data_IF_185079526018
#
_entry.id   IF_185079526018
#
_cell.length_a   1.000
_cell.length_b   1.000
_cell.length_c   1.000
_cell.angle_alpha   90.00
_cell.angle_beta   90.00
_cell.angle_gamma   90.00
#
_symmetry.space_group_name_H-M   'P 1'
#
loop_
_entity.id
_entity.type
_entity.pdbx_description
1 polymer ?
#
# COMPACT_ATOMS: atom_id res chain seq x y z
N UNK A 1 -23.57 -5.94 -2.18
CA UNK A 1 -24.10 -4.55 -2.13
C UNK A 1 -23.46 -4.19 -3.15
N UNK A 2 -24.00 -3.60 -4.23
CA UNK A 2 -23.34 -2.77 -5.81
C UNK A 2 -23.31 -1.35 -5.53
N UNK A 3 -22.68 -1.27 -6.08
CA UNK A 3 -22.56 0.89 -5.81
C UNK A 3 -22.37 1.11 -7.41
N UNK A 4 -23.46 1.91 -7.52
CA UNK A 4 -23.97 2.04 -9.19
C UNK A 4 -23.89 3.61 -9.60
N UNK A 5 -22.96 4.13 -10.71
CA UNK A 5 -22.88 5.72 -10.75
C UNK A 5 -23.75 5.53 -11.73
N UNK A 6 -24.66 6.87 -12.27
CA UNK A 6 -25.81 7.14 -12.87
C UNK A 6 -25.14 8.09 -13.82
N UNK A 7 -24.97 8.31 -14.82
CA UNK A 7 -24.30 9.42 -15.90
C UNK A 7 -25.26 9.76 -16.70
N UNK A 8 -25.93 11.17 -16.55
CA UNK A 8 -26.61 11.46 -17.82
C UNK A 8 -28.05 11.53 -17.28
N UNK A 9 -28.70 11.01 -16.05
CA UNK A 9 -30.07 11.09 -15.47
C UNK A 9 -29.91 12.57 -14.79
N UNK A 10 -31.20 12.97 -14.51
CA UNK A 10 -31.70 13.56 -13.48
C UNK A 10 -31.84 13.27 -12.34
N UNK A 11 -31.84 13.40 -10.87
CA UNK A 11 -31.82 13.23 -9.74
C UNK A 11 -32.97 12.26 -9.52
N UNK A 12 -34.48 12.70 -10.71
CA UNK A 12 -35.53 11.58 -10.65
C UNK A 12 -35.41 10.38 -11.17
N UNK A 13 -34.86 10.71 -12.24
CA UNK A 13 -34.54 9.17 -13.11
C UNK A 13 -33.10 8.74 -12.56
N UNK A 14 -32.55 8.93 -11.52
CA UNK A 14 -31.41 8.40 -10.70
C UNK A 14 -32.61 7.23 -10.21
N UNK A 15 -33.12 7.85 -9.48
CA UNK A 15 -33.94 7.49 -7.97
C UNK A 15 -34.78 6.43 -8.21
N UNK A 16 -35.33 6.37 -9.92
CA UNK A 16 -36.41 5.84 -10.58
C UNK A 16 -35.30 4.15 -11.15
N UNK A 17 -34.15 4.83 -11.59
CA UNK A 17 -33.16 3.47 -11.77
C UNK A 17 -32.63 2.55 -10.76
N UNK A 18 -32.64 3.24 -9.56
CA UNK A 18 -31.61 2.36 -8.64
C UNK A 18 -33.60 2.03 -7.68
N UNK A 19 -34.50 2.37 -7.73
CA UNK A 19 -35.62 1.51 -7.04
C UNK A 19 -36.27 1.03 -8.52
N UNK A 20 -35.85 0.34 -9.70
CA UNK A 20 -36.16 -0.66 -10.66
C UNK A 20 -35.08 -1.65 -9.74
N UNK A 21 -33.56 -1.18 -9.88
CA UNK A 21 -32.80 -1.79 -9.85
C UNK A 21 -33.04 -2.84 -8.21
N UNK A 22 -33.60 -2.51 -7.38
CA UNK A 22 -33.70 -2.93 -6.19
C UNK A 22 -34.90 -4.05 -6.57
N UNK A 23 -35.99 -3.68 -7.29
CA UNK A 23 -37.21 -4.15 -6.97
C UNK A 23 -37.07 -5.51 -8.47
N UNK A 24 -36.32 -5.49 -9.58
CA UNK A 24 -35.74 -6.40 -10.38
C UNK A 24 -34.59 -7.49 -9.68
N UNK A 25 -33.78 -7.22 -8.52
CA UNK A 25 -33.48 -8.11 -8.22
C UNK A 25 -33.49 -9.18 -6.72
N UNK A 26 -35.05 -8.64 -6.22
CA UNK A 26 -35.53 -8.90 -5.32
C UNK A 26 -34.58 -9.04 -3.83
N UNK A 27 -33.72 -7.92 -3.65
CA UNK A 27 -32.44 -7.94 -2.92
C UNK A 27 -33.13 -7.27 -2.03
N UNK A 28 -32.26 -7.75 -0.51
CA UNK A 28 -32.47 -6.36 0.44
C UNK A 28 -32.52 -4.93 0.46
N UNK A 29 -32.73 -3.55 0.35
CA UNK A 29 -33.25 -2.34 0.21
C UNK A 29 -31.36 -1.53 0.48
N UNK A 30 -30.81 -2.21 0.89
CA UNK A 30 -28.97 -1.59 1.06
C UNK A 30 -27.94 -2.34 0.14
N UNK A 31 -28.58 -3.18 -0.69
CA UNK A 31 -27.78 -4.19 -1.52
C UNK A 31 -27.47 -3.29 -2.67
N UNK A 32 -28.32 -2.19 -3.33
CA UNK A 32 -28.08 -1.14 -4.37
C UNK A 32 -28.05 0.22 -3.55
N UNK A 33 -27.13 0.95 -3.86
CA UNK A 33 -26.11 2.33 -3.51
C UNK A 33 -26.28 3.13 -4.38
N UNK A 34 -26.64 4.55 -4.72
CA UNK A 34 -25.81 5.32 -5.74
C UNK A 34 -24.33 5.39 -4.97
N UNK A 35 -23.33 5.59 -6.39
CA UNK A 35 -22.24 6.31 -5.73
C UNK A 35 -21.62 7.48 -6.71
N UNK A 36 -21.19 8.50 -6.16
CA UNK A 36 -20.05 9.62 -6.54
C UNK A 36 -18.59 9.58 -7.11
N UNK A 37 -18.38 8.90 -6.81
CA UNK A 37 -16.77 8.40 -7.31
C UNK A 37 -17.06 7.03 -8.08
N UNK A 38 -16.23 7.16 -8.90
CA UNK A 38 -15.97 6.63 -10.12
C UNK A 38 -14.92 5.28 -9.83
N UNK A 39 -13.90 5.75 -8.51
CA UNK A 39 -13.21 4.66 -7.98
C UNK A 39 -13.64 3.63 -6.79
N UNK A 40 -14.76 4.10 -6.52
CA UNK A 40 -15.87 2.86 -5.61
C UNK A 40 -17.00 2.51 -6.60
N UNK A 41 -17.13 2.61 -7.72
CA UNK A 41 -18.36 2.11 -8.82
C UNK A 41 -18.05 0.80 -8.94
N UNK A 42 -19.05 0.34 -8.55
CA UNK A 42 -18.94 -1.25 -8.81
C UNK A 42 -19.75 -1.72 -10.49
N UNK A 43 -20.99 -0.69 -11.13
CA UNK A 43 -21.60 -0.68 -11.73
C UNK A 43 -21.75 0.67 -12.53
N UNK A 44 -21.50 1.28 -13.72
CA UNK A 44 -21.63 2.43 -14.42
C UNK A 44 -22.98 2.18 -15.45
N UNK A 45 -23.98 3.08 -15.21
CA UNK A 45 -25.07 2.81 -15.99
C UNK A 45 -25.42 4.73 -16.91
N UNK A 46 -25.30 4.20 -18.12
CA UNK A 46 -25.12 5.61 -18.60
C UNK A 46 -26.63 5.68 -19.45
N UNK A 47 -26.71 6.81 -19.72
CA UNK A 47 -27.69 7.01 -20.72
C UNK A 47 -27.32 6.75 -22.10
N UNK A 48 -28.15 6.28 -23.21
CA UNK A 48 -27.56 6.10 -24.54
C UNK A 48 -27.40 7.23 -25.23
N UNK A 49 -26.23 8.01 -25.19
CA UNK A 49 -25.63 9.07 -26.10
C UNK A 49 -24.50 8.83 -26.54
N UNK A 50 -23.98 9.00 -28.03
CA UNK A 50 -22.60 8.60 -28.82
C UNK A 50 -21.54 9.34 -27.61
N UNK A 51 -21.55 10.50 -26.89
CA UNK A 51 -21.11 11.27 -26.49
C UNK A 51 -20.87 10.50 -24.95
N UNK A 52 -21.92 10.02 -23.87
CA UNK A 52 -21.38 9.31 -22.71
C UNK A 52 -20.83 7.91 -23.15
N UNK A 53 -21.16 6.87 -24.29
CA UNK A 53 -20.58 5.46 -25.11
C UNK A 53 -19.47 5.63 -24.65
N UNK A 54 -19.43 6.44 -25.44
CA UNK A 54 -17.37 7.09 -25.88
C UNK A 54 -16.66 7.29 -24.33
N UNK A 55 -16.89 8.28 -23.74
CA UNK A 55 -16.56 8.46 -22.62
C UNK A 55 -16.62 7.15 -21.48
N UNK A 56 -17.63 6.38 -21.45
CA UNK A 56 -17.73 4.97 -20.45
C UNK A 56 -16.75 4.16 -21.16
N UNK A 57 -16.83 4.35 -22.33
CA UNK A 57 -15.71 2.86 -22.75
C UNK A 57 -14.16 3.02 -23.02
N UNK A 58 -13.82 4.10 -22.10
CA UNK A 58 -12.81 4.64 -21.87
C UNK A 58 -12.76 4.61 -20.63
N UNK A 59 -13.08 5.04 -19.58
CA UNK A 59 -13.41 4.74 -18.40
C UNK A 59 -13.25 3.23 -17.68
N UNK A 60 -14.16 2.59 -18.69
CA UNK A 60 -14.07 1.10 -18.19
C UNK A 60 -12.97 0.20 -18.78
N UNK A 61 -12.23 0.88 -19.87
CA UNK A 61 -10.94 0.16 -20.26
C UNK A 61 -9.65 0.30 -19.17
N UNK A 62 -9.76 1.55 -18.55
CA UNK A 62 -8.96 1.67 -17.26
C UNK A 62 -9.29 0.87 -16.43
N UNK A 63 -10.19 0.55 -15.72
CA UNK A 63 -11.11 0.05 -14.79
C UNK A 63 -11.90 -1.24 -15.20
N UNK A 64 -11.58 -2.36 -15.45
CA UNK A 64 -11.87 -3.79 -16.25
C UNK A 64 -12.62 -4.73 -14.99
N UNK A 65 -12.92 -4.16 -13.66
CA UNK A 65 -13.95 -4.66 -12.48
C UNK A 65 -15.15 -3.84 -12.90
N UNK A 66 -15.48 -2.59 -13.69
CA UNK A 66 -17.02 -1.87 -13.10
C UNK A 66 -17.33 -2.81 -14.50
N UNK A 67 -18.65 -3.24 -14.51
CA UNK A 67 -19.49 -3.96 -15.07
C UNK A 67 -20.51 -2.19 -15.28
N UNK A 68 -20.42 -2.24 -16.93
CA UNK A 68 -21.16 -1.46 -17.74
C UNK A 68 -22.29 -1.71 -18.66
N UNK A 69 -23.36 -0.56 -18.13
CA UNK A 69 -24.78 -0.70 -18.72
C UNK A 69 -25.16 0.55 -19.63
N UNK A 70 -26.07 0.46 -20.33
CA UNK A 70 -26.84 1.29 -21.02
C UNK A 70 -27.91 1.31 -21.03
N UNK A 71 -28.58 2.95 -20.71
CA UNK A 71 -30.31 2.83 -20.13
C UNK A 71 -30.61 3.85 -21.49
N UNK A 72 -31.56 2.75 -22.41
CA UNK A 72 -31.98 3.45 -23.71
C UNK A 72 -33.37 4.53 -23.49
N UNK A 73 -33.70 5.23 -24.32
CA UNK A 73 -34.90 6.17 -24.03
C UNK A 73 -36.02 5.33 -23.72
N UNK A 74 -36.38 4.40 -23.75
CA UNK A 74 -37.58 3.75 -23.10
C UNK A 74 -37.36 2.93 -21.56
N UNK A 75 -35.82 3.49 -21.35
CA UNK A 75 -35.75 2.83 -20.20
C UNK A 75 -35.10 1.11 -19.83
N UNK A 76 -34.74 0.98 -21.15
CA UNK A 76 -34.72 -0.85 -21.05
C UNK A 76 -32.69 -0.22 -20.80
N UNK A 77 -32.06 -1.26 -20.13
CA UNK A 77 -30.92 -1.65 -19.63
C UNK A 77 -30.43 -2.73 -20.95
N UNK A 78 -28.98 -2.11 -21.07
CA UNK A 78 -28.31 -3.38 -22.16
C UNK A 78 -26.95 -3.21 -21.41
N UNK A 79 -26.58 -4.73 -22.13
CA UNK A 79 -24.60 -4.45 -21.63
C UNK A 79 -24.05 -3.49 -22.23
N UNK A 80 -23.11 -2.41 -21.95
CA UNK A 80 -22.53 -1.64 -22.74
C UNK A 80 -21.18 -2.43 -23.48
N UNK A 81 -20.73 -3.43 -22.82
CA UNK A 81 -19.75 -4.58 -23.89
C UNK A 81 -20.16 -5.96 -23.86
N UNK A 82 -19.98 -6.30 -25.34
CA UNK A 82 -20.54 -7.42 -25.84
C UNK A 82 -21.76 -7.46 -26.47
N UNK A 83 -23.20 -8.70 -26.85
CA UNK A 83 -23.97 -8.19 -27.72
C UNK A 83 -25.09 -6.86 -27.90
N UNK A 84 -24.64 -6.19 -28.50
CA UNK A 84 -25.12 -4.54 -28.52
C UNK A 84 -26.91 -4.62 -28.60
N UNK A 85 -27.49 -5.97 -28.69
CA UNK A 85 -29.06 -6.06 -28.67
C UNK A 85 -29.74 -6.54 -27.84
N UNK A 86 -28.94 -7.17 -26.91
CA UNK A 86 -29.55 -8.07 -25.75
C UNK A 86 -29.83 -7.20 -24.10
N UNK A 87 -31.39 -6.77 -24.64
CA UNK A 87 -31.70 -6.26 -23.64
C UNK A 87 -31.70 -6.86 -21.66
N UNK A 88 -31.56 -6.61 -20.79
CA UNK A 88 -31.50 -6.69 -19.68
C UNK A 88 -32.99 -7.23 -19.17
N UNK A 89 -33.30 -8.72 -18.93
CA UNK A 89 -34.73 -9.13 -18.47
C UNK A 89 -34.08 -8.77 -16.93
N UNK A 90 -35.13 -8.97 -15.74
CA UNK A 90 -35.16 -8.50 -14.72
C UNK A 90 -34.40 -9.79 -14.02
N UNK A 91 -34.34 -10.92 -14.91
CA UNK A 91 -33.78 -12.14 -14.36
C UNK A 91 -31.93 -11.56 -13.79
N UNK A 92 -31.82 -11.95 -15.79
CA UNK A 92 -30.49 -11.07 -16.39
C UNK A 92 -29.83 -10.20 -15.42
N UNK A 93 -30.41 -8.90 -14.60
CA UNK A 93 -30.26 -7.48 -14.21
C UNK A 93 -30.41 -8.50 -12.55
N UNK A 94 -30.88 -9.35 -11.77
CA UNK A 94 -31.02 -10.04 -10.60
C UNK A 94 -29.56 -10.88 -10.50
N UNK A 95 -29.26 -11.81 -11.60
CA UNK A 95 -28.21 -12.35 -11.73
C UNK A 95 -26.63 -11.99 -11.88
N UNK A 96 -26.84 -10.82 -12.67
CA UNK A 96 -25.56 -9.86 -12.92
C UNK A 96 -25.25 -8.77 -11.13
N UNK A 97 -26.47 -8.73 -10.55
CA UNK A 97 -26.24 -8.15 -9.35
C UNK A 97 -26.18 -8.42 -8.53
N UNK A 98 -26.58 -10.12 -8.31
CA UNK A 98 -25.78 -10.94 -7.10
C UNK A 98 -24.70 -11.57 -7.21
N UNK A 99 -23.84 -11.74 -8.93
CA UNK A 99 -22.84 -12.23 -9.53
C UNK A 99 -21.46 -10.62 -8.99
N UNK A 100 -21.85 -9.59 -8.75
CA UNK A 100 -21.30 -8.29 -8.13
C UNK A 100 -21.06 -8.84 -7.22
N UNK A 101 -19.32 -8.50 -6.83
CA UNK A 101 -18.45 -8.61 -5.38
C UNK A 101 -19.16 -7.77 -4.57
N UNK A 102 -19.59 -8.00 -3.05
CA UNK A 102 -19.87 -7.61 -2.16
C UNK A 102 -19.19 -6.54 -1.46
N UNK A 103 -19.71 -5.71 -1.27
CA UNK A 103 -19.13 -4.06 -1.18
C UNK A 103 -18.07 -4.56 0.35
N UNK A 104 -16.74 -3.98 0.30
CA UNK A 104 -15.84 -4.70 1.29
C UNK A 104 -16.42 -4.24 2.45
N UNK A 105 -16.82 -4.88 3.38
CA UNK A 105 -17.42 -4.74 4.77
C UNK A 105 -16.21 -3.88 6.07
N UNK A 106 -16.79 -2.35 6.43
CA UNK A 106 -15.50 -1.76 7.48
C UNK A 106 -14.92 -2.40 8.35
N UNK A 107 -14.24 -2.54 8.64
CA UNK A 107 -13.16 -2.69 9.80
C UNK A 107 -13.58 -2.33 11.06
N UNK A 108 -14.57 -2.96 12.08
CA UNK A 108 -15.08 -2.57 13.38
C UNK A 108 -13.71 -2.90 14.39
N UNK A 109 -13.16 -3.87 14.16
CA UNK A 109 -11.96 -4.21 15.02
C UNK A 109 -11.07 -2.95 16.03
N UNK A 110 -10.93 -2.37 17.19
CA UNK A 110 -10.23 -1.74 17.82
C UNK A 110 -9.30 -0.63 16.73
N UNK A 111 -8.90 0.54 16.83
CA UNK A 111 -7.71 0.98 16.41
C UNK A 111 -6.76 0.91 17.16
N UNK A 112 -5.69 0.06 16.84
CA UNK A 112 -4.49 0.23 17.86
C UNK A 112 -3.33 1.36 17.43
N UNK A 113 -3.74 1.73 16.12
CA UNK A 113 -2.55 2.59 15.99
C UNK A 113 -3.47 4.14 14.60
N UNK A 114 -3.19 5.55 14.61
CA UNK A 114 -3.44 6.34 13.90
C UNK A 114 -2.32 7.35 13.95
N UNK A 115 -1.87 7.73 12.50
CA UNK A 115 -0.84 8.60 12.18
C UNK A 115 0.51 8.48 11.71
N UNK A 116 1.30 8.62 11.26
CA UNK A 116 2.57 7.46 10.73
C UNK A 116 3.16 7.43 12.14
N UNK A 117 3.76 8.46 12.71
CA UNK A 117 4.76 7.92 13.68
C UNK A 117 4.04 6.99 14.80
N UNK A 118 2.85 6.60 15.04
CA UNK A 118 2.40 5.48 15.61
C UNK A 118 1.82 4.53 15.10
N UNK A 119 1.47 3.95 13.60
CA UNK A 119 1.89 3.00 12.43
C UNK A 119 2.99 2.90 12.60
N UNK A 120 3.91 3.44 12.12
CA UNK A 120 5.43 3.19 12.33
C UNK A 120 5.67 2.30 13.04
N UNK A 121 5.62 3.16 14.42
CA UNK A 121 5.88 2.08 15.75
C UNK A 121 5.25 0.86 16.01
N UNK A 122 3.72 0.22 15.67
CA UNK A 122 3.16 -0.19 15.98
C UNK A 122 3.75 -1.65 15.07
N UNK A 123 3.67 -1.23 13.79
CA UNK A 123 4.72 -1.97 12.65
C UNK A 123 5.59 -2.46 13.40
N UNK A 124 6.40 -1.74 13.87
CA UNK A 124 7.79 -2.35 14.35
C UNK A 124 8.21 -3.08 14.93
N UNK A 125 7.19 -2.85 16.03
CA UNK A 125 6.97 -3.58 17.02
C UNK A 125 6.88 -5.07 16.90
N UNK A 126 5.76 -5.12 16.16
CA UNK A 126 4.93 -6.08 15.56
C UNK A 126 5.51 -6.87 14.86
N UNK A 127 6.35 -6.60 14.38
CA UNK A 127 7.44 -6.93 13.02
C UNK A 127 8.52 -7.74 13.98
N UNK A 128 9.07 -7.22 14.80
CA UNK A 128 10.23 -7.53 15.72
C UNK A 128 9.59 -8.84 16.72
N UNK A 129 8.47 -8.25 17.35
CA UNK A 129 8.12 -10.15 17.95
C UNK A 129 7.57 -10.90 17.24
N UNK A 130 6.97 -10.89 15.73
CA UNK A 130 6.89 -11.70 14.90
C UNK A 130 5.00 -12.30 15.23
N UNK A 131 4.85 -11.21 15.90
CA UNK A 131 2.85 -11.76 16.82
C UNK A 131 2.02 -10.88 16.61
N UNK A 132 0.96 -11.91 15.66
CA UNK A 132 -0.55 -11.61 15.78
C UNK A 132 -0.33 -10.69 14.14
N UNK A 133 -1.77 -10.09 13.83
CA UNK A 133 -2.35 -9.93 12.54
C UNK A 133 -2.95 -8.65 12.70
N UNK A 134 -2.61 -7.48 11.84
CA UNK A 134 -3.18 -6.13 11.31
C UNK A 134 -3.69 -6.14 10.34
N UNK A 135 -5.02 -5.00 10.07
CA UNK A 135 -5.54 -4.21 8.59
C UNK A 135 -5.03 -3.02 8.33
N UNK A 136 -4.68 -2.21 7.90
CA UNK A 136 -4.25 -1.19 7.13
C UNK A 136 -4.94 -0.71 6.66
N UNK A 137 -6.19 0.37 6.98
CA UNK A 137 -7.53 0.43 6.67
C UNK A 137 -7.57 1.73 6.10
N UNK A 138 -8.25 1.75 5.05
CA UNK A 138 -8.66 3.76 4.65
C UNK A 138 -10.23 4.02 4.88
N UNK A 139 -10.12 4.62 5.36
CA UNK A 139 -11.41 5.28 5.70
C UNK A 139 -12.48 4.35 6.43
N UNK A 140 -12.05 3.15 7.29
CA UNK A 140 -12.56 2.01 7.61
C UNK A 140 -13.00 0.67 6.72
N UNK A 141 -12.27 1.24 5.73
CA UNK A 141 -12.17 0.02 4.40
C UNK A 141 -10.51 -0.63 4.48
N UNK A 142 -10.85 -2.44 4.10
CA UNK A 142 -9.31 -2.95 4.67
C UNK A 142 -8.79 -2.45 2.99
N UNK A 143 -7.19 -2.03 3.20
CA UNK A 143 -6.52 -1.71 2.10
C UNK A 143 -5.49 -2.99 2.10
N UNK A 144 -4.72 -3.11 3.06
CA UNK A 144 -3.95 -4.26 3.27
C UNK A 144 -4.20 -5.01 4.43
N UNK A 145 -4.15 -6.34 4.13
CA UNK A 145 -3.81 -7.71 5.86
C UNK A 145 -2.06 -7.68 5.85
N UNK A 146 -2.10 -7.91 6.95
CA UNK A 146 -0.82 -8.38 7.83
C UNK A 146 -0.29 -9.37 8.77
N UNK A 147 0.14 -10.16 8.18
CA UNK A 147 0.80 -11.38 8.89
C UNK A 147 1.96 -11.17 9.13
N UNK A 148 1.95 -10.98 10.53
CA UNK A 148 3.32 -10.42 11.49
C UNK A 148 4.24 -11.72 11.63
N UNK A 149 3.04 -12.81 11.94
CA UNK A 149 3.97 -14.19 12.10
C UNK A 149 4.60 -14.74 11.49
N UNK A 150 4.43 -14.68 10.06
CA UNK A 150 5.06 -14.98 8.54
C UNK A 150 5.80 -14.36 7.65
N UNK A 151 5.94 -12.87 8.12
CA UNK A 151 6.20 -11.98 7.16
C UNK A 151 5.42 -11.99 5.67
N UNK A 152 4.59 -11.98 5.84
CA UNK A 152 3.57 -11.79 5.17
C UNK A 152 2.60 -10.89 4.78
N UNK A 153 1.73 -10.64 3.87
CA UNK A 153 0.51 -9.55 3.42
C UNK A 153 -0.08 -10.18 2.67
N UNK A 154 -1.47 -9.83 2.68
CA UNK A 154 -2.79 -10.08 1.70
C UNK A 154 -3.27 -8.90 1.11
N UNK A 155 -3.43 -8.22 0.00
CA UNK A 155 -3.73 -7.25 -0.69
C UNK A 155 -5.14 -7.89 -1.03
N UNK A 156 -6.88 -7.02 -0.84
CA UNK A 156 -7.97 -7.29 -1.32
C UNK A 156 -7.87 -7.13 -2.89
N UNK A 157 -7.37 -5.78 -2.89
CA UNK A 157 -7.77 -5.14 -4.58
C UNK A 157 -6.56 -6.21 -5.15
N UNK A 158 -5.90 -6.93 -5.03
CA UNK A 158 -4.69 -7.46 -5.91
C UNK A 158 -3.84 -6.16 -6.51
N UNK A 159 -4.05 -5.16 -6.07
CA UNK A 159 -3.47 -3.80 -6.75
C UNK A 159 -1.17 -4.23 -6.60
N UNK A 160 -0.49 -4.32 -7.21
CA UNK A 160 0.56 -3.95 -7.44
C UNK A 160 1.51 -3.72 -6.46
N UNK A 161 3.01 -3.97 -5.64
CA UNK A 161 3.19 -3.09 -4.68
C UNK A 161 3.79 -2.04 -5.03
N UNK A 162 4.16 -1.43 -5.93
CA UNK A 162 4.18 0.40 -6.52
C UNK A 162 2.91 0.80 -6.61
N UNK A 163 1.83 0.54 -7.08
CA UNK A 163 0.64 1.27 -6.82
C UNK A 163 -0.04 1.39 -5.18
N UNK A 164 0.41 0.28 -4.34
CA UNK A 164 0.16 0.38 -3.43
C UNK A 164 0.71 0.72 -2.44
N UNK A 165 1.91 0.92 -2.32
CA UNK A 165 3.44 2.04 -2.00
C UNK A 165 3.06 2.90 -2.07
N UNK A 166 2.19 3.60 -3.09
CA UNK A 166 2.00 4.92 -3.72
C UNK A 166 0.40 5.05 -2.69
N UNK A 167 -0.41 4.33 -3.23
CA UNK A 167 -1.90 4.63 -2.24
C UNK A 167 -1.65 4.86 -0.66
N UNK A 168 -1.00 4.31 0.27
CA UNK A 168 -0.58 3.80 1.63
C UNK A 168 0.44 5.60 2.23
N UNK A 169 1.09 6.16 0.55
CA UNK A 169 1.87 7.76 0.91
C UNK A 169 0.92 8.80 0.60
N UNK A 170 -0.03 8.28 -0.18
CA UNK A 170 -1.02 9.83 -0.47
C UNK A 170 -2.31 9.86 0.73
N UNK A 171 -2.37 8.55 1.09
CA UNK A 171 -3.74 9.07 1.87
C UNK A 171 -2.85 8.33 3.62
N UNK A 172 -2.00 8.49 3.63
CA UNK A 172 -0.95 8.17 5.47
C UNK A 172 -2.14 8.86 6.06
N UNK A 173 -2.78 10.07 6.23
CA UNK A 173 -2.87 10.50 7.48
C UNK A 173 -4.70 10.24 7.87
N UNK A 174 -4.95 9.49 6.59
CA UNK A 174 -6.50 8.75 6.97
C UNK A 174 -5.97 7.41 7.14
N UNK A 175 -5.25 6.47 7.10
CA UNK A 175 -4.98 5.08 7.11
C UNK A 175 -4.73 5.15 9.29
N UNK A 176 -5.24 4.31 9.28
CA UNK A 176 -5.77 3.18 10.54
C UNK A 176 -5.20 1.86 10.87
N UNK A 177 -4.59 1.85 11.56
CA UNK A 177 -3.66 0.32 11.61
C UNK A 177 -4.77 -0.40 13.07
N UNK A 178 -5.36 -1.43 12.52
CA UNK A 178 -6.29 -2.49 13.43
C UNK A 178 -5.66 -3.26 13.60
N UNK A 179 -5.75 -3.84 14.62
CA UNK A 179 -5.42 -5.24 15.21
C UNK A 179 -6.21 -6.01 15.49
N UNK A 180 -6.06 -7.28 14.48
CA UNK A 180 -7.22 -8.32 14.16
C UNK A 180 -6.83 -10.18 14.78
N UNK A 181 -8.02 -10.14 14.76
CA UNK A 181 -7.59 -12.02 15.64
C UNK A 181 -7.76 -12.63 14.35
N UNK A 182 -6.57 -13.85 14.76
CA UNK A 182 -6.21 -14.96 13.54
C UNK A 182 -7.35 -15.53 12.63
N UNK A 183 -8.31 -15.83 13.81
CA UNK A 183 -9.69 -16.27 12.67
C UNK A 183 -10.53 -14.89 11.71
N UNK A 184 -10.77 -13.92 12.36
CA UNK A 184 -10.95 -13.06 11.40
C UNK A 184 -9.36 -12.44 10.12
N UNK A 185 -8.40 -12.48 10.39
CA UNK A 185 -7.33 -12.51 9.16
C UNK A 185 -7.80 -13.23 8.21
N UNK A 186 -8.17 -14.68 8.89
CA UNK A 186 -8.54 -15.87 7.79
C UNK A 186 -9.51 -15.72 6.90
N UNK A 187 -10.56 -15.30 7.07
CA UNK A 187 -11.90 -15.03 6.94
C UNK A 187 -11.53 -13.76 5.93
N UNK A 188 -11.22 -12.46 6.03
CA UNK A 188 -10.57 -11.90 5.34
C UNK A 188 -9.89 -11.88 4.02
N UNK A 189 -8.73 -12.33 4.70
CA UNK A 189 -7.86 -13.31 3.63
C UNK A 189 -8.24 -14.58 2.35
N UNK A 190 -9.11 -15.17 3.05
CA UNK A 190 -9.41 -16.36 2.53
C UNK A 190 -8.71 -16.71 1.43
N UNK A 191 -9.24 -16.91 -0.39
CA UNK A 191 -7.87 -17.38 -1.13
C UNK A 191 -7.32 -16.76 -2.08
N UNK A 192 -6.89 -15.50 -0.99
CA UNK A 192 -6.41 -14.37 -1.73
C UNK A 192 -4.97 -14.89 -1.57
N UNK A 193 -4.07 -14.25 -2.80
CA UNK A 193 -2.25 -14.61 -2.96
C UNK A 193 -2.24 -13.82 -1.89
N UNK A 194 -1.35 -14.76 -0.66
CA UNK A 194 -0.13 -14.41 -0.07
C UNK A 194 1.13 -13.47 -0.58
N UNK A 195 1.61 -12.70 -0.05
CA UNK A 195 2.78 -11.99 -0.54
C UNK A 195 3.91 -11.71 0.48
N UNK A 196 4.93 -11.33 0.26
CA UNK A 196 6.15 -11.37 1.41
C UNK A 196 6.00 -9.72 1.75
N UNK A 197 6.02 -9.12 3.00
CA UNK A 197 5.33 -7.80 3.36
C UNK A 197 6.72 -6.95 3.44
N UNK A 198 7.72 -7.36 3.13
CA UNK A 198 9.07 -6.26 3.35
C UNK A 198 9.01 -5.50 1.95
N UNK A 199 8.84 -6.57 0.98
CA UNK A 199 9.22 -5.36 -0.41
C UNK A 199 8.17 -4.31 -0.35
N UNK A 200 7.18 -4.53 0.19
CA UNK A 200 6.10 -3.83 -0.27
C UNK A 200 6.37 -2.43 1.04
N UNK A 201 6.59 -2.99 2.42
CA UNK A 201 6.65 -2.24 3.64
C UNK A 201 8.39 -0.77 3.12
N UNK A 202 9.17 -1.50 2.23
CA UNK A 202 10.65 -0.82 1.58
C UNK A 202 10.23 0.14 0.72
N UNK A 203 9.63 -0.06 -0.46
CA UNK A 203 8.81 0.88 -1.18
C UNK A 203 7.90 2.09 -0.70
N UNK A 204 7.00 1.87 0.70
CA UNK A 204 6.50 2.69 1.49
C UNK A 204 7.54 3.42 1.91
N UNK A 205 8.14 2.93 2.25
CA UNK A 205 9.44 3.64 3.40
C UNK A 205 10.47 4.68 2.38
N UNK A 206 10.36 4.45 1.38
CA UNK A 206 11.04 5.45 0.16
C UNK A 206 10.26 6.60 0.07
N UNK A 207 8.92 6.69 0.26
CA UNK A 207 8.57 7.96 0.43
C UNK A 207 8.41 9.01 1.53
N UNK A 208 8.91 9.98 1.33
CA UNK A 208 9.39 11.47 2.19
C UNK A 208 8.02 11.57 3.13
N UNK A 209 7.09 11.72 2.38
CA UNK A 209 5.87 12.24 3.26
C UNK A 209 5.82 12.43 4.67
N UNK A 210 5.45 11.33 4.99
CA UNK A 210 5.58 11.14 6.78
C UNK A 210 6.82 11.02 7.59
N UNK A 211 8.22 11.18 7.20
CA UNK A 211 8.96 10.53 7.60
C UNK A 211 9.66 11.85 9.31
N UNK A 212 8.42 12.84 8.88
CA UNK A 212 9.08 14.41 10.02
C UNK A 212 9.86 13.84 11.01
N UNK A 213 9.09 13.43 11.97
CA UNK A 213 10.01 12.63 13.28
C UNK A 213 10.47 12.24 13.03
N UNK A 214 11.25 11.31 12.41
CA UNK A 214 12.59 10.49 12.16
C UNK A 214 13.54 11.39 12.11
N UNK A 215 13.14 12.11 10.67
CA UNK A 215 14.18 13.40 10.17
C UNK A 215 14.40 14.35 11.09
N UNK A 216 13.68 14.49 12.17
CA UNK A 216 13.86 15.17 13.20
C UNK A 216 14.90 15.02 13.98
N UNK A 217 14.69 13.27 14.58
CA UNK A 217 15.80 12.86 15.52
C UNK A 217 17.10 12.42 14.84
N UNK A 218 17.26 12.23 13.58
CA UNK A 218 18.42 12.16 12.64
C UNK A 218 19.07 13.68 12.43
N UNK A 219 18.49 14.79 12.27
CA UNK A 219 19.21 16.39 12.33
C UNK A 219 19.51 16.06 13.77
N UNK A 220 18.75 15.65 14.69
CA UNK A 220 19.69 16.06 16.24
C UNK A 220 20.29 14.98 16.46
N UNK A 221 21.55 14.40 15.33
CA UNK A 221 22.07 13.00 15.46
C UNK A 221 22.04 11.98 16.39
N UNK A 222 20.68 11.42 15.80
CA UNK A 222 20.60 9.71 16.68
C UNK A 222 21.08 9.14 16.03
N UNK A 223 21.72 8.20 15.88
CA UNK A 223 22.44 7.09 15.54
C UNK A 223 21.55 6.31 14.90
N UNK A 224 21.73 5.54 13.77
CA UNK A 224 21.46 4.49 13.32
C UNK A 224 22.13 2.92 13.59
N UNK A 225 21.19 2.27 14.02
CA UNK A 225 22.33 0.74 13.79
C UNK A 225 21.51 -0.17 13.03
N UNK A 226 21.87 -0.89 12.13
CA UNK A 226 21.69 -1.77 11.69
C UNK A 226 21.47 -3.54 12.64
N UNK A 227 19.83 -3.73 12.85
CA UNK A 227 19.88 -4.98 13.32
C UNK A 227 20.19 -6.19 12.73
N UNK A 228 19.90 -6.38 11.85
CA UNK A 228 20.14 -7.51 10.93
C UNK A 228 20.56 -7.27 9.29
N UNK A 229 20.72 -8.24 8.80
CA UNK A 229 21.16 -7.82 7.41
C UNK A 229 19.86 -7.84 6.67
N UNK A 230 19.35 -6.45 5.31
CA UNK A 230 17.92 -6.62 5.08
C UNK A 230 17.96 -7.62 3.21
N UNK A 231 16.42 -8.38 3.47
CA UNK A 231 16.48 -8.76 2.28
C UNK A 231 17.04 -8.39 0.84
N UNK A 232 17.58 -9.29 0.11
CA UNK A 232 17.99 -9.38 -1.19
C UNK A 232 17.09 -8.69 -2.18
N UNK A 233 15.54 -8.88 -2.04
CA UNK A 233 14.53 -8.76 -2.56
C UNK A 233 14.55 -6.89 -2.27
N UNK A 234 14.67 -6.34 -1.46
CA UNK A 234 14.30 -5.14 -1.04
C UNK A 234 16.01 -4.09 -1.32
N UNK A 235 17.20 -4.55 -0.75
CA UNK A 235 18.41 -3.89 -1.23
C UNK A 235 18.64 -3.48 -2.46
N UNK A 236 18.63 -3.90 -4.00
CA UNK A 236 18.14 -3.56 -4.71
C UNK A 236 19.65 -4.30 -5.66
N UNK A 237 20.38 -3.67 -6.61
CA UNK A 237 21.68 -3.64 -6.97
C UNK A 237 22.25 -2.27 -6.63
N UNK A 238 22.37 -1.28 -5.48
CA UNK A 238 22.96 -0.47 -5.52
C UNK A 238 24.12 -0.64 -4.46
N UNK A 239 25.04 -0.66 -4.80
CA UNK A 239 26.37 -0.69 -4.62
C UNK A 239 26.56 0.27 -3.34
N UNK A 240 25.97 1.50 -2.45
CA UNK A 240 25.99 2.29 -1.43
C UNK A 240 25.12 1.95 -0.57
N UNK A 241 24.36 1.15 -0.99
CA UNK A 241 23.21 -0.04 0.00
C UNK A 241 23.84 -1.05 0.79
N UNK A 242 24.52 -1.72 -0.05
CA UNK A 242 25.58 -2.31 0.73
C UNK A 242 26.73 -2.08 1.37
N UNK A 243 27.41 -1.05 1.07
CA UNK A 243 28.33 0.00 2.43
C UNK A 243 27.98 0.06 3.07
N UNK A 244 26.72 0.98 3.33
CA UNK A 244 25.49 1.31 4.75
C UNK A 244 25.59 -0.29 5.46
N UNK A 245 24.97 -0.90 4.77
CA UNK A 245 24.50 -1.93 5.44
C UNK A 245 25.79 -2.53 6.10
N UNK A 246 27.36 -2.74 5.76
CA UNK A 246 28.15 -3.08 6.18
C UNK A 246 28.79 -2.33 7.06
N UNK A 247 28.55 -1.17 6.59
CA UNK A 247 28.56 -0.27 8.32
C UNK A 247 28.27 -0.58 9.91
N UNK A 248 26.65 0.04 8.81
CA UNK A 248 25.62 0.41 10.04
C UNK A 248 25.00 -0.93 11.20
N UNK A 249 25.69 -2.37 10.39
CA UNK A 249 25.76 -3.71 11.33
C UNK A 249 26.78 -3.79 12.48
N UNK A 250 28.09 -2.94 11.53
CA UNK A 250 29.35 -3.06 12.72
C UNK A 250 29.09 -2.22 13.53
N UNK A 251 28.53 -0.74 13.91
CA UNK A 251 28.75 0.16 14.44
C UNK A 251 27.44 0.95 14.32
N UNK A 252 27.07 1.87 15.14
CA UNK A 252 25.43 2.40 15.25
C UNK A 252 26.48 3.99 14.30
N UNK A 253 25.91 4.55 13.52
CA UNK A 253 26.17 5.61 13.06
C UNK A 253 25.44 7.04 12.69
N UNK A 254 25.27 8.11 12.97
CA UNK A 254 24.78 9.12 12.42
C UNK A 254 24.62 9.54 10.84
N UNK A 255 23.54 9.73 10.39
CA UNK A 255 23.55 10.14 8.69
C UNK A 255 24.86 10.54 8.39
N UNK A 256 25.50 12.12 9.12
CA UNK A 256 26.96 12.88 8.77
C UNK A 256 27.84 11.78 8.79
N UNK A 257 27.84 10.88 10.00
CA UNK A 257 28.92 9.69 9.70
C UNK A 257 28.81 8.91 8.97
N UNK A 258 28.01 8.30 7.90
CA UNK A 258 27.68 7.78 6.88
C UNK A 258 28.13 8.25 5.77
N UNK A 259 27.25 9.66 5.68
CA UNK A 259 27.48 10.38 4.51
C UNK A 259 29.35 10.98 4.41
N UNK A 260 30.28 11.11 5.32
CA UNK A 260 31.73 11.21 5.29
C UNK A 260 32.02 10.36 4.83
N UNK A 261 32.06 9.29 6.20
CA UNK A 261 33.14 7.99 5.56
C UNK A 261 32.86 6.99 4.27
N UNK A 262 31.65 7.16 3.22
CA UNK A 262 31.17 6.10 2.23
C UNK A 262 31.23 7.44 1.34
N UNK A 263 31.20 8.60 1.30
CA UNK A 263 31.21 9.71 0.36
C UNK A 263 30.20 9.67 -0.04
N UNK A 264 29.12 9.76 0.31
CA UNK A 264 27.74 9.69 -0.80
C UNK A 264 26.71 10.81 0.28
N UNK A 265 25.96 11.20 -0.27
CA UNK A 265 25.29 12.30 -0.08
C UNK A 265 23.87 11.64 0.74
N UNK A 266 23.51 12.55 1.72
CA UNK A 266 23.01 12.79 2.59
C UNK A 266 21.66 12.33 2.82
N UNK A 267 21.21 12.95 1.77
CA UNK A 267 20.09 11.90 1.13
C UNK A 267 19.59 10.85 0.39
N UNK A 268 20.87 10.46 0.26
CA UNK A 268 20.81 8.87 0.22
C UNK A 268 21.12 8.06 1.14
N UNK A 269 21.70 8.42 2.15
CA UNK A 269 21.77 7.94 3.28
C UNK A 269 20.02 7.59 3.98
N UNK A 270 19.22 8.92 4.26
CA UNK A 270 18.22 9.21 4.59
C UNK A 270 16.99 7.59 3.65
N UNK A 271 17.37 8.10 2.32
CA UNK A 271 16.38 7.05 1.82
C UNK A 271 16.56 6.00 1.73
N UNK A 272 18.11 5.43 2.49
CA UNK A 272 18.30 3.90 2.89
C UNK A 272 17.93 3.81 4.67
N UNK A 273 17.93 4.82 5.01
CA UNK A 273 17.30 4.09 6.42
C UNK A 273 16.21 4.78 6.97
N UNK A 274 15.17 4.83 6.12
CA UNK A 274 13.43 5.34 6.30
C UNK A 274 13.29 3.58 6.03
N UNK A 275 13.23 3.12 4.91
CA UNK A 275 12.72 2.07 5.11
C UNK A 275 13.08 0.45 5.78
N UNK A 276 14.69 0.89 5.90
CA UNK A 276 15.31 0.08 6.83
C UNK A 276 14.68 0.05 8.21
N UNK A 277 14.49 1.28 8.36
CA UNK A 277 13.39 1.66 10.44
C UNK A 277 12.04 1.31 9.98
N UNK A 278 11.46 1.58 9.07
CA UNK A 278 9.90 0.89 8.95
C UNK A 278 10.11 -0.63 9.07
N UNK A 279 10.84 -1.13 8.40
CA UNK A 279 10.77 -2.52 7.84
C UNK A 279 11.71 -3.80 9.41
N UNK A 280 11.88 -2.51 10.35
CA UNK A 280 12.65 -3.15 11.70
C UNK A 280 14.22 -3.73 11.39
N UNK A 281 14.91 -3.52 10.32
CA UNK A 281 16.11 -3.85 9.91
C UNK A 281 16.87 -2.86 10.93
N UNK A 282 16.36 -1.46 11.15
CA UNK A 282 17.47 -0.41 11.59
C UNK A 282 16.54 -0.35 13.19
N UNK A 283 17.26 0.41 13.89
CA UNK A 283 17.27 0.69 15.13
C UNK A 283 17.91 2.31 15.51
N UNK A 284 17.28 3.03 16.05
CA UNK A 284 18.17 4.42 16.78
C UNK A 284 18.47 4.75 18.11
N UNK A 285 19.57 4.73 18.27
CA UNK A 285 20.51 5.27 19.30
C UNK A 285 20.28 6.64 19.44
N UNK A 286 20.47 6.63 21.18
CA UNK A 286 20.50 8.59 21.51
C UNK A 286 21.92 8.93 20.79
N UNK A 287 21.94 9.80 20.82
CA UNK A 287 23.32 10.64 20.42
C UNK A 287 23.83 10.27 21.67
N UNK A 288 25.42 10.18 21.49
CA UNK A 288 26.75 9.49 21.72
C UNK A 288 26.84 10.62 23.14
N UNK A 289 26.65 10.43 24.32
CA UNK A 289 26.61 11.89 25.01
C UNK A 289 28.27 12.08 24.91
N UNK A 290 29.06 12.77 24.88
CA UNK A 290 30.17 13.42 24.75
C UNK A 290 31.33 13.19 23.73
N UNK A 291 30.89 12.75 22.23
CA UNK A 291 31.63 12.48 21.14
C UNK A 291 31.90 13.82 20.54
N UNK A 292 32.53 14.92 20.73
CA UNK A 292 33.49 16.08 20.26
C UNK A 292 33.92 15.17 19.35
N UNK A 293 34.13 15.58 17.76
CA UNK A 293 34.43 15.20 16.67
C UNK A 293 36.05 15.80 17.19
N UNK A 294 37.15 14.80 17.59
CA UNK A 294 38.17 15.17 17.47
C UNK A 294 38.23 15.20 16.12
N UNK A 295 38.87 16.36 15.35
CA UNK A 295 39.84 16.76 14.36
C UNK A 295 40.80 15.75 14.85
N UNK A 296 40.89 14.73 13.89
CA UNK A 296 41.98 13.67 14.14
C UNK A 296 42.11 12.95 12.75
N UNK A 297 43.30 13.75 11.83
CA UNK A 297 44.14 12.83 10.95
C UNK A 297 44.89 11.70 11.29
N UNK A 298 43.38 10.60 11.20
CA UNK A 298 43.93 9.36 11.20
C UNK A 298 43.48 8.16 10.40
N UNK A 299 44.39 7.43 9.46
CA UNK A 299 44.35 6.81 8.45
C UNK A 299 43.54 5.43 9.05
N UNK A 300 42.18 5.82 9.20
CA UNK A 300 41.41 4.62 9.23
C UNK A 300 40.61 3.72 8.11
N UNK A 301 41.02 4.75 6.81
CA UNK A 301 39.90 3.93 5.21
C UNK A 301 40.18 2.85 4.64
N UNK A 302 41.77 2.53 5.37
CA UNK A 302 42.86 1.55 4.15
C UNK A 302 42.06 0.21 4.05
N UNK A 303 41.32 -0.37 5.46
CA UNK A 303 41.37 -1.84 5.78
C UNK A 303 40.12 -2.41 5.13
N UNK A 304 39.37 -2.32 4.82
CA UNK A 304 38.46 -3.06 3.97
C UNK A 304 38.89 -2.56 2.56
N UNK A 305 38.97 -1.72 1.92
CA UNK A 305 40.14 -1.52 0.69
C UNK A 305 41.09 -2.94 0.30
N UNK A 306 42.19 -2.91 1.28
CA UNK A 306 42.96 -3.75 1.70
C UNK A 306 42.46 -5.28 1.48
N UNK A 307 41.22 -5.35 2.15
CA UNK A 307 40.94 -6.55 2.17
C UNK A 307 39.94 -6.98 0.78
N UNK A 308 39.06 -6.08 0.43
CA UNK A 308 38.72 -6.78 -1.14
C UNK A 308 39.79 -6.34 -2.07
N UNK A 309 40.80 -5.95 -1.95
CA UNK A 309 42.04 -5.92 -2.97
C UNK A 309 42.99 -7.66 -3.20
N UNK A 310 42.68 -8.09 -2.09
CA UNK A 310 43.13 -9.15 -1.66
C UNK A 310 42.39 -10.73 -1.74
N UNK A 311 40.69 -9.94 -2.07
CA UNK A 311 39.94 -11.16 -2.74
C UNK A 311 40.28 -11.59 -4.11
N UNK A 312 40.28 -10.47 -4.72
CA UNK A 312 39.97 -10.34 -6.34
C UNK A 312 41.57 -10.53 -6.79
N UNK A 313 42.88 -10.72 -5.86
CA UNK A 313 44.44 -11.00 -6.39
C UNK A 313 44.02 -12.85 -5.75
N UNK A 314 43.18 -13.61 -5.52
CA UNK A 314 42.71 -14.77 -5.15
C UNK A 314 42.36 -15.31 -6.00
N UNK A 315 41.24 -15.00 -6.52
CA UNK A 315 40.38 -15.48 -7.86
C UNK A 315 40.64 -15.28 -9.56
N UNK A 316 41.57 -14.90 -9.40
CA UNK A 316 42.06 -15.18 -10.81
C UNK A 316 43.35 -15.91 -11.36
N UNK A 317 42.90 -17.04 -11.61
CA UNK A 317 43.64 -17.88 -11.90
C UNK A 317 43.21 -19.10 -13.41
#
# INVERSE_FOLDING_TARGET
MARVLVVGSDIQGEHALLQRLRSAAALPADTVRSCRDLDDCDLLVIKDTPALRNAALRMVRERPRIQFWIEDQHGHLRHGQGDEHAVLDDHAIENALRQMPPAPEPIEEPIAARSAKAITRVLRESLQSRHGHAVLALDGLPLLLVDFEQDQMVVPDASDNVAMAQALSDSFERLALHGIAAKRYQQLAGELPRQPLRPLLWQWGQHPAHWHDLDARLRQHARVRLLRWPDFRVLGHQHDSFRLCSLLLKRACSVDECATLLEIPREAVCAFVHPAYLCGYAALEAPAAGMRLAGGAGDGGGLLARMWRSVRQRGGG
#
